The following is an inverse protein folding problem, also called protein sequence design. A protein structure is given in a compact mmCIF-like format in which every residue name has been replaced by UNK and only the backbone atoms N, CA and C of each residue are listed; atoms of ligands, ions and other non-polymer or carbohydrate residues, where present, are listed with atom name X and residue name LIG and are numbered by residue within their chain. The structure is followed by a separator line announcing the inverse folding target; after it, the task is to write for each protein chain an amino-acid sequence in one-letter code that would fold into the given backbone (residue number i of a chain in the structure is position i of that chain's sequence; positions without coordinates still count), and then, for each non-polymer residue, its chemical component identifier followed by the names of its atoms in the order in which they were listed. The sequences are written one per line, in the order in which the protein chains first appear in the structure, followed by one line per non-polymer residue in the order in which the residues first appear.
data_IF_389559737759
#
_entry.id   IF_389559737759
#
_cell.length_a   1.000
_cell.length_b   1.000
_cell.length_c   1.000
_cell.angle_alpha   90.00
_cell.angle_beta   90.00
_cell.angle_gamma   90.00
#
_symmetry.space_group_name_H-M   'P 1'
#
loop_
_entity.id
_entity.type
_entity.pdbx_description
1 polymer ?
#
# COMPACT_ATOMS: atom_id res chain seq x y z
N UNK A 1 18.40 -2.89 16.74
CA UNK A 1 17.71 -1.92 18.21
C UNK A 1 18.87 -1.46 18.78
N UNK A 2 20.03 -2.01 19.69
CA UNK A 2 21.25 -1.76 20.24
C UNK A 2 21.84 -1.01 19.55
N UNK A 3 22.42 -1.08 18.73
CA UNK A 3 23.07 -0.56 17.62
C UNK A 3 22.61 1.24 17.09
N UNK A 4 21.51 1.43 17.04
CA UNK A 4 20.90 2.45 16.69
C UNK A 4 21.45 3.53 18.02
N UNK A 5 20.97 2.46 19.39
CA UNK A 5 21.00 3.17 20.64
C UNK A 5 22.62 3.55 20.83
N UNK A 6 23.27 2.81 20.44
CA UNK A 6 24.79 3.01 20.55
C UNK A 6 25.46 4.57 19.87
N UNK A 7 25.16 4.37 18.25
CA UNK A 7 25.22 5.75 17.44
C UNK A 7 24.85 7.03 17.82
N UNK A 8 23.55 6.92 18.19
CA UNK A 8 22.92 8.17 19.08
C UNK A 8 23.60 8.32 20.47
N UNK A 9 24.43 7.53 20.99
CA UNK A 9 24.52 8.05 22.52
C UNK A 9 26.20 8.31 22.50
N UNK A 10 26.59 7.83 21.19
CA UNK A 10 28.03 8.49 20.69
C UNK A 10 28.23 9.61 20.07
N UNK A 11 27.34 9.93 19.23
CA UNK A 11 27.24 10.94 18.53
C UNK A 11 26.05 12.54 18.72
N UNK A 12 25.38 12.45 20.23
CA UNK A 12 24.74 13.39 21.04
C UNK A 12 23.94 13.58 19.99
N UNK A 13 23.06 13.16 18.92
CA UNK A 13 22.06 14.03 18.29
C UNK A 13 20.85 13.75 19.20
N UNK A 14 19.66 15.10 18.47
CA UNK A 14 18.56 14.92 18.60
C UNK A 14 17.95 13.96 18.48
N UNK A 15 16.97 13.24 19.09
CA UNK A 15 16.20 11.69 18.97
C UNK A 15 15.51 11.90 18.09
N UNK A 16 15.25 13.03 17.36
CA UNK A 16 13.92 13.11 16.58
C UNK A 16 14.62 13.96 15.21
N UNK A 17 14.45 13.55 14.01
CA UNK A 17 14.67 13.89 12.87
C UNK A 17 13.56 14.89 12.51
N UNK A 18 13.39 16.24 12.78
CA UNK A 18 13.00 16.97 12.23
C UNK A 18 13.97 18.14 11.37
N UNK A 19 13.62 18.15 10.10
CA UNK A 19 14.26 18.61 8.92
C UNK A 19 14.31 20.05 9.13
N UNK A 20 13.39 20.87 10.19
CA UNK A 20 12.79 22.12 10.27
C UNK A 20 13.42 22.43 11.53
N UNK A 21 14.16 21.43 12.62
CA UNK A 21 14.40 21.86 13.94
C UNK A 21 16.50 21.62 14.06
N UNK A 22 17.01 21.08 13.07
CA UNK A 22 18.11 20.73 12.63
C UNK A 22 18.96 21.89 12.16
N UNK A 23 19.72 22.48 12.87
CA UNK A 23 20.85 23.55 12.40
C UNK A 23 21.51 22.96 10.43
N UNK A 24 21.84 23.99 10.29
CA UNK A 24 22.20 23.27 8.92
C UNK A 24 23.36 22.82 9.09
N UNK A 25 24.10 23.00 9.88
CA UNK A 25 25.50 21.76 10.20
C UNK A 25 24.92 20.15 10.59
N UNK A 26 24.32 20.37 11.36
CA UNK A 26 23.41 19.00 12.34
C UNK A 26 22.84 18.16 11.26
N UNK A 27 21.88 18.46 10.71
CA UNK A 27 21.16 18.16 9.23
C UNK A 27 21.71 17.27 8.48
N UNK A 28 22.64 17.57 7.45
CA UNK A 28 23.60 16.61 6.81
C UNK A 28 23.89 15.42 7.77
N UNK A 29 24.91 15.79 8.89
CA UNK A 29 25.39 14.53 9.42
C UNK A 29 24.43 13.67 10.10
N UNK A 30 23.21 14.01 10.34
CA UNK A 30 22.50 13.16 11.13
C UNK A 30 21.56 12.05 9.37
N UNK A 31 21.73 12.81 8.57
CA UNK A 31 20.92 11.87 7.15
C UNK A 31 22.21 10.98 7.49
N UNK A 32 23.48 11.38 6.48
CA UNK A 32 24.30 10.58 6.40
C UNK A 32 24.82 9.56 7.42
N UNK A 33 24.28 9.82 8.82
CA UNK A 33 24.90 8.90 9.73
C UNK A 33 23.97 7.94 10.01
N UNK A 34 22.85 8.43 10.47
CA UNK A 34 21.58 7.88 10.95
C UNK A 34 20.51 7.04 9.78
N UNK A 35 20.33 7.87 9.03
CA UNK A 35 18.79 7.86 7.99
C UNK A 35 19.55 6.87 6.89
N UNK A 36 20.62 7.38 6.18
CA UNK A 36 20.89 6.03 4.55
C UNK A 36 21.42 5.08 5.33
N UNK A 37 21.31 4.82 5.96
CA UNK A 37 22.18 3.08 7.17
C UNK A 37 20.80 2.14 7.31
N UNK A 38 20.70 1.36 6.33
CA UNK A 38 19.95 0.32 6.15
C UNK A 38 19.65 -0.03 7.51
N UNK A 39 20.77 -0.25 7.99
CA UNK A 39 20.61 -1.31 9.87
C UNK A 39 19.29 -0.47 10.72
N UNK A 40 19.35 0.62 10.79
CA UNK A 40 18.04 1.50 11.22
C UNK A 40 16.85 1.03 11.32
N UNK A 41 16.59 0.25 9.77
CA UNK A 41 15.14 -0.10 9.51
C UNK A 41 15.23 -1.58 9.58
N UNK A 42 16.08 -2.66 10.03
CA UNK A 42 16.58 -3.62 10.07
C UNK A 42 15.33 -3.87 11.06
N UNK A 43 15.09 -3.53 12.36
CA UNK A 43 14.00 -3.65 13.40
C UNK A 43 12.86 -4.08 12.92
N UNK A 44 12.19 -2.86 12.55
CA UNK A 44 11.18 -2.62 11.94
C UNK A 44 10.42 -3.72 10.62
N UNK A 45 11.26 -3.66 10.04
CA UNK A 45 11.66 -5.01 8.79
C UNK A 45 11.37 -6.43 9.15
N UNK A 46 12.03 -6.74 9.95
CA UNK A 46 12.38 -8.03 11.09
C UNK A 46 10.84 -8.42 12.03
N UNK A 47 9.86 -6.94 12.25
CA UNK A 47 8.86 -7.26 13.00
C UNK A 47 7.54 -7.68 11.75
N UNK A 48 7.57 -7.00 10.53
CA UNK A 48 6.81 -7.02 9.47
C UNK A 48 7.23 -8.39 8.92
N UNK A 49 8.12 -9.29 8.70
CA UNK A 49 8.32 -10.35 8.22
C UNK A 49 8.36 -11.27 9.08
N UNK A 50 7.89 -11.06 10.36
CA UNK A 50 8.05 -12.03 11.68
C UNK A 50 6.18 -12.40 11.44
N UNK A 51 5.55 -11.16 11.31
CA UNK A 51 4.31 -10.93 11.99
C UNK A 51 3.38 -11.65 10.54
N UNK A 52 4.08 -11.16 9.38
CA UNK A 52 3.36 -11.90 8.28
C UNK A 52 3.63 -13.63 7.92
N UNK A 53 4.88 -14.04 8.32
CA UNK A 53 4.96 -14.97 8.52
C UNK A 53 3.91 -15.75 9.31
N UNK A 54 3.90 -15.37 10.75
CA UNK A 54 2.91 -15.70 12.03
C UNK A 54 1.33 -15.66 11.53
N UNK A 55 1.10 -15.01 10.80
CA UNK A 55 -0.35 -14.99 9.65
C UNK A 55 -0.92 -15.86 8.76
N UNK A 56 0.61 -16.09 7.76
CA UNK A 56 0.22 -17.58 7.19
C UNK A 56 0.45 -18.61 7.39
N UNK A 57 0.89 -18.73 8.74
CA UNK A 57 1.25 -20.67 9.44
C UNK A 57 -0.07 -20.53 10.03
N UNK A 58 -0.38 -19.32 10.72
CA UNK A 58 -1.38 -19.88 12.22
C UNK A 58 -2.59 -18.75 12.02
N UNK A 59 -2.90 -18.86 10.82
CA UNK A 59 -4.52 -18.02 10.27
C UNK A 59 -5.75 -18.35 11.40
N UNK A 60 -5.91 -19.59 11.33
CA UNK A 60 -6.92 -20.65 11.63
C UNK A 60 -6.82 -20.37 13.81
N UNK A 61 -5.59 -20.44 14.10
CA UNK A 61 -5.39 -20.38 15.53
C UNK A 61 -5.38 -18.94 16.10
N UNK A 62 -5.71 -17.41 15.80
CA UNK A 62 -5.35 -16.63 15.93
C UNK A 62 -6.74 -16.16 16.67
N UNK A 63 -7.30 -16.73 16.96
CA UNK A 63 -9.09 -17.07 17.59
C UNK A 63 -8.65 -15.80 19.61
N UNK A 64 -8.30 -14.67 19.25
CA UNK A 64 -8.28 -14.00 20.16
C UNK A 64 -9.64 -13.21 21.03
N UNK A 65 -10.11 -13.38 22.38
CA UNK A 65 -11.33 -12.95 22.99
C UNK A 65 -11.15 -11.25 22.03
N UNK A 66 -12.98 -10.81 22.61
CA UNK A 66 -13.51 -9.73 22.37
C UNK A 66 -12.37 -8.92 22.96
N UNK A 67 -12.73 -8.62 24.82
CA UNK A 67 -12.06 -7.72 25.18
C UNK A 67 -10.47 -8.16 25.39
N UNK A 68 -9.37 -9.17 24.99
CA UNK A 68 -8.46 -8.65 24.93
C UNK A 68 -7.81 -8.00 23.65
N UNK A 69 -9.08 -8.14 22.75
CA UNK A 69 -8.64 -7.48 21.19
C UNK A 69 -8.81 -5.96 21.67
N UNK A 70 -9.49 -6.00 22.10
CA UNK A 70 -9.94 -3.62 22.56
C UNK A 70 -8.59 -3.15 23.22
N UNK A 71 -8.44 -4.36 24.66
CA UNK A 71 -7.05 -3.97 25.27
C UNK A 71 -5.58 -3.70 24.44
N UNK A 72 -5.50 -4.60 23.50
CA UNK A 72 -4.79 -4.52 22.48
C UNK A 72 -4.77 -2.85 21.91
N UNK A 73 -5.98 -3.00 21.21
CA UNK A 73 -5.97 -2.12 20.35
C UNK A 73 -5.94 -0.65 20.78
N UNK A 74 -6.82 -0.47 22.38
CA UNK A 74 -6.15 0.70 23.58
C UNK A 74 -4.71 1.17 23.79
N UNK A 75 -4.20 -0.11 24.16
CA UNK A 75 -2.72 -0.17 24.56
C UNK A 75 -1.88 0.19 23.10
N UNK A 76 -2.33 -0.07 22.04
CA UNK A 76 -1.17 0.23 21.27
C UNK A 76 -1.69 1.37 20.49
N UNK A 77 -3.08 2.28 20.65
CA UNK A 77 -2.89 3.14 20.01
C UNK A 77 -2.54 4.33 21.40
N UNK A 78 -2.64 3.84 22.31
CA UNK A 78 -1.84 4.43 23.34
C UNK A 78 -0.46 4.90 23.44
N UNK A 79 0.00 3.55 22.77
CA UNK A 79 1.73 3.66 22.73
C UNK A 79 2.27 4.54 21.75
N UNK A 80 0.97 5.15 20.11
CA UNK A 80 1.74 5.26 19.69
C UNK A 80 1.38 6.76 19.57
N UNK A 81 0.26 7.07 20.47
CA UNK A 81 0.05 8.73 20.88
C UNK A 81 0.89 9.36 21.60
N UNK A 82 1.53 8.36 22.90
CA UNK A 82 2.99 8.84 23.66
C UNK A 82 4.12 8.83 22.80
N UNK A 83 4.49 8.63 21.43
CA UNK A 83 5.46 8.53 20.93
C UNK A 83 5.12 9.62 20.21
N UNK A 84 3.83 9.95 19.33
CA UNK A 84 3.81 11.11 18.66
C UNK A 84 3.97 12.33 19.60
N UNK A 85 3.21 12.38 20.95
CA UNK A 85 2.60 13.34 21.93
C UNK A 85 4.20 13.53 22.37
N UNK A 86 5.40 12.59 22.86
CA UNK A 86 6.75 12.74 23.33
C UNK A 86 7.43 13.63 23.15
N UNK A 87 7.24 14.06 21.65
CA UNK A 87 7.77 14.99 20.96
C UNK A 87 7.61 16.61 20.91
N UNK A 88 5.98 16.62 21.77
CA UNK A 88 5.61 17.65 21.61
C UNK A 88 6.60 18.81 22.57
N UNK A 89 6.47 18.40 23.77
CA UNK A 89 7.61 19.07 24.32
C UNK A 89 9.01 19.50 24.14
N UNK A 90 9.99 18.78 22.91
CA UNK A 90 10.86 19.17 22.64
C UNK A 90 10.73 20.42 21.42
N UNK A 91 9.15 20.21 20.61
CA UNK A 91 9.17 20.84 19.83
C UNK A 91 8.78 22.60 19.58
N UNK A 92 8.27 22.73 20.74
CA UNK A 92 7.78 23.85 21.92
C UNK A 92 9.06 24.63 22.31
N UNK A 93 10.20 24.13 21.98
CA UNK A 93 11.57 24.70 22.58
C UNK A 93 11.91 25.04 24.14
N UNK A 94 10.28 24.26 25.26
CA UNK A 94 10.64 24.93 26.17
C UNK A 94 12.04 24.30 27.02
N UNK A 95 12.09 22.62 26.82
CA UNK A 95 13.22 21.87 27.18
C UNK A 95 14.05 21.22 26.32
N UNK A 96 15.44 21.12 26.33
CA UNK A 96 16.52 20.48 25.74
C UNK A 96 16.47 19.06 26.31
N UNK A 97 15.73 18.53 25.31
CA UNK A 97 15.61 16.82 25.54
C UNK A 97 16.96 15.89 26.34
N UNK A 98 16.42 15.39 27.59
CA UNK A 98 17.60 14.73 28.50
C UNK A 98 18.54 13.88 27.11
N UNK A 99 19.70 13.33 27.18
CA UNK A 99 20.57 12.53 26.17
C UNK A 99 19.75 11.01 26.40
N UNK A 100 19.41 10.79 27.72
CA UNK A 100 18.69 9.72 27.66
C UNK A 100 17.50 9.08 27.19
N UNK A 101 16.94 10.02 27.33
CA UNK A 101 15.00 9.80 26.43
C UNK A 101 15.02 9.99 25.34
N UNK A 102 16.25 11.25 24.41
CA UNK A 102 16.50 11.31 23.26
C UNK A 102 16.89 10.02 22.64
N UNK A 103 17.54 9.15 23.63
CA UNK A 103 18.24 7.65 23.11
C UNK A 103 17.42 6.59 22.71
N UNK A 104 16.21 6.92 24.16
CA UNK A 104 15.50 6.01 24.02
C UNK A 104 14.11 6.08 22.94
N UNK A 105 13.98 7.24 22.43
CA UNK A 105 13.15 7.36 22.04
C UNK A 105 13.20 7.36 20.21
N UNK A 106 14.68 7.34 20.01
CA UNK A 106 15.44 7.21 18.88
C UNK A 106 15.53 5.55 18.20
N UNK A 107 15.71 5.15 19.37
CA UNK A 107 15.88 3.72 18.74
C UNK A 107 13.98 2.79 19.19
N UNK A 108 13.11 3.25 19.77
CA UNK A 108 11.69 2.86 20.06
C UNK A 108 10.88 3.51 19.15
N UNK A 109 10.78 4.66 18.63
CA UNK A 109 9.64 5.00 17.80
C UNK A 109 9.44 4.58 16.38
N UNK A 110 10.08 3.60 15.65
CA UNK A 110 10.13 2.84 14.47
C UNK A 110 9.77 1.39 14.96
N UNK A 111 10.19 0.95 16.00
CA UNK A 111 9.78 -0.09 16.52
C UNK A 111 8.11 -0.36 16.95
N UNK A 112 8.11 0.73 17.78
CA UNK A 112 6.53 1.05 18.16
C UNK A 112 5.34 0.86 16.96
N UNK A 113 5.65 2.05 16.34
CA UNK A 113 4.94 2.01 15.33
C UNK A 113 5.12 0.61 14.32
N UNK A 114 5.76 -0.26 13.85
CA UNK A 114 5.94 -1.14 13.24
C UNK A 114 5.27 -2.03 13.94
N UNK A 115 4.92 -2.35 15.09
CA UNK A 115 4.40 -3.24 15.88
C UNK A 115 2.52 -3.12 16.35
N UNK A 116 2.35 -1.83 16.11
CA UNK A 116 1.29 -0.83 16.28
C UNK A 116 0.48 -1.94 14.64
N UNK A 117 1.49 -1.50 13.39
CA UNK A 117 1.31 -1.74 12.27
C UNK A 117 1.18 -3.40 12.40
N UNK A 118 2.03 -3.98 13.20
CA UNK A 118 1.88 -5.45 12.87
C UNK A 118 0.69 -6.15 13.46
N UNK A 119 0.00 -5.49 14.56
CA UNK A 119 -1.15 -5.92 15.17
C UNK A 119 -2.24 -5.51 14.51
N UNK A 120 -2.32 -4.29 13.86
CA UNK A 120 -3.06 -3.27 12.88
C UNK A 120 -3.75 -4.49 11.51
N UNK A 121 -2.54 -5.27 11.12
CA UNK A 121 -2.54 -6.15 9.96
C UNK A 121 -3.28 -7.49 10.12
N UNK A 122 -3.05 -7.92 11.33
CA UNK A 122 -3.54 -8.92 12.40
C UNK A 122 -4.81 -8.88 12.62
N UNK A 123 -5.51 -7.55 13.26
CA UNK A 123 -6.70 -7.38 13.35
C UNK A 123 -7.55 -7.51 11.93
N UNK A 124 -7.21 -7.02 11.07
CA UNK A 124 -7.42 -6.95 9.47
C UNK A 124 -7.99 -8.33 9.63
N UNK A 125 -6.96 -9.28 9.36
CA UNK A 125 -6.63 -10.73 8.86
C UNK A 125 -7.89 -11.72 9.78
N UNK A 126 -7.69 -11.32 11.19
CA UNK A 126 -8.62 -11.96 12.08
C UNK A 126 -10.26 -11.83 12.04
N UNK A 127 -10.63 -10.52 11.19
CA UNK A 127 -11.93 -9.75 11.11
C UNK A 127 -12.36 -9.19 12.25
N UNK A 128 -11.61 -8.79 13.28
CA UNK A 128 -11.19 -8.47 14.36
C UNK A 128 -11.22 -6.25 14.54
N UNK A 129 -11.10 -6.13 12.98
CA UNK A 129 -10.79 -4.49 12.91
C UNK A 129 -12.36 -3.91 12.38
N UNK A 130 -13.16 -4.25 12.71
CA UNK A 130 -14.75 -3.58 12.75
C UNK A 130 -14.81 -3.33 10.85
N UNK A 131 -15.26 -2.13 10.86
CA UNK A 131 -15.23 -1.48 9.75
C UNK A 131 -14.10 -1.05 9.13
N UNK A 132 -12.90 -1.23 9.45
CA UNK A 132 -11.70 -0.63 8.89
C UNK A 132 -11.61 -1.74 7.66
N UNK A 133 -11.79 -2.87 7.35
CA UNK A 133 -11.30 -3.53 6.29
C UNK A 133 -12.54 -3.09 5.37
N UNK A 134 -13.61 -2.80 5.44
CA UNK A 134 -14.54 -2.35 4.32
C UNK A 134 -13.63 -0.63 3.60
N UNK A 135 -13.24 0.24 4.63
CA UNK A 135 -12.69 1.22 4.05
C UNK A 135 -11.48 0.67 3.26
N UNK A 136 -10.84 -0.08 3.23
CA UNK A 136 -9.73 -0.77 3.14
C UNK A 136 -9.50 -1.41 1.69
N UNK A 137 -11.08 -2.10 1.46
CA UNK A 137 -11.48 -2.39 0.60
C UNK A 137 -12.24 -1.98 -0.28
N UNK A 138 -12.46 -0.86 0.08
CA UNK A 138 -13.03 0.24 -1.30
C UNK A 138 -12.31 0.83 -2.36
N UNK A 139 -12.90 0.36 -3.51
CA UNK A 139 -12.66 0.24 -4.69
C UNK A 139 -11.66 1.61 -5.36
N UNK A 140 -12.06 2.52 -4.82
CA UNK A 140 -11.43 4.23 -4.82
C UNK A 140 -10.11 3.94 -4.87
N UNK A 141 -9.47 3.12 -3.65
CA UNK A 141 -8.04 3.26 -3.35
C UNK A 141 -7.17 2.18 -4.41
N UNK A 142 -7.58 1.75 -5.29
CA UNK A 142 -7.45 0.70 -6.55
C UNK A 142 -6.35 1.60 -7.60
N UNK A 143 -6.76 2.74 -8.53
CA UNK A 143 -5.93 3.73 -8.84
C UNK A 143 -5.43 4.78 -8.19
N UNK A 144 -5.49 4.86 -6.56
CA UNK A 144 -4.66 5.43 -5.89
C UNK A 144 -3.04 4.88 -5.26
N UNK A 145 -3.20 3.40 -5.60
CA UNK A 145 -2.32 2.65 -5.19
C UNK A 145 -1.58 2.67 -6.43
N UNK A 146 -2.01 2.46 -7.47
CA UNK A 146 -0.89 2.47 -8.98
C UNK A 146 -0.13 3.41 -8.83
N UNK A 147 -0.76 4.76 -8.58
CA UNK A 147 -0.12 6.07 -8.94
C UNK A 147 0.97 6.02 -7.34
N UNK A 148 0.60 5.62 -6.47
CA UNK A 148 1.46 5.88 -5.31
C UNK A 148 3.05 5.87 -5.62
N UNK A 149 3.48 4.78 -6.30
CA UNK A 149 4.93 4.51 -6.73
C UNK A 149 5.31 5.74 -7.44
N UNK A 150 4.40 6.20 -8.48
CA UNK A 150 5.10 7.80 -9.18
C UNK A 150 5.21 8.69 -8.14
N UNK A 151 4.08 8.54 -7.42
CA UNK A 151 3.93 9.70 -6.31
C UNK A 151 4.92 10.07 -5.71
N UNK A 152 5.19 8.57 -4.82
CA UNK A 152 6.72 8.93 -3.85
C UNK A 152 8.09 9.73 -4.58
N UNK A 153 8.20 8.64 -6.25
CA UNK A 153 9.40 9.53 -6.70
C UNK A 153 9.24 11.01 -6.97
N UNK A 154 7.90 11.40 -7.40
CA UNK A 154 7.94 13.10 -7.74
C UNK A 154 7.52 13.51 -6.65
N UNK A 155 6.94 12.96 -5.46
CA UNK A 155 7.22 13.65 -4.29
C UNK A 155 8.48 14.69 -3.62
N UNK A 156 9.65 13.81 -3.77
CA UNK A 156 10.90 14.29 -3.78
C UNK A 156 11.14 15.40 -4.03
N UNK A 157 10.87 15.00 -5.69
CA UNK A 157 11.33 16.32 -6.85
C UNK A 157 10.60 17.48 -6.35
N UNK A 158 9.00 17.90 -5.78
CA UNK A 158 8.59 18.93 -5.96
C UNK A 158 9.22 19.51 -4.22
N UNK A 159 9.42 18.62 -3.83
CA UNK A 159 10.00 18.99 -2.45
C UNK A 159 10.88 19.67 -2.69
N UNK A 160 11.98 19.29 -2.73
CA UNK A 160 13.41 19.99 -3.17
C UNK A 160 12.99 21.26 -3.65
N UNK A 161 12.17 20.82 -4.81
CA UNK A 161 11.84 22.36 -5.91
C UNK A 161 11.51 23.31 -5.10
N UNK A 162 10.52 23.14 -4.57
CA UNK A 162 10.02 24.09 -3.81
C UNK A 162 11.33 24.70 -2.61
N UNK A 163 11.88 23.98 -1.81
CA UNK A 163 12.51 24.15 -0.94
C UNK A 163 14.06 25.39 -1.92
N UNK A 164 14.29 24.82 -3.37
CA UNK A 164 15.42 25.16 -3.66
C UNK A 164 14.66 26.56 -4.45
N UNK A 165 13.99 27.18 -4.63
CA UNK A 165 12.95 28.10 -4.90
C UNK A 165 12.70 29.11 -3.63
N UNK A 166 12.81 29.03 -2.45
CA UNK A 166 12.35 29.57 -1.18
C UNK A 166 13.38 30.78 -0.80
N UNK A 167 13.16 31.78 -1.20
CA UNK A 167 13.97 33.07 -0.92
C UNK A 167 13.76 33.37 0.76
N UNK A 168 12.56 33.25 1.21
CA UNK A 168 12.30 33.80 2.53
C UNK A 168 11.72 32.78 3.60
N UNK A 169 12.20 32.93 5.19
CA UNK A 169 12.26 32.34 6.03
C UNK A 169 10.18 31.89 6.24
N UNK A 170 10.24 30.31 6.12
CA UNK A 170 8.81 29.98 6.37
C UNK A 170 8.39 29.89 7.86
N UNK A 171 7.22 30.48 8.57
CA UNK A 171 6.91 30.56 9.69
C UNK A 171 6.74 29.15 10.03
N UNK A 172 7.16 28.41 10.80
CA UNK A 172 6.89 26.98 11.38
C UNK A 172 5.63 26.83 12.25
N UNK A 173 4.21 27.52 11.80
CA UNK A 173 3.33 27.53 12.57
C UNK A 173 2.38 26.43 12.26
N UNK A 174 1.82 25.48 12.77
CA UNK A 174 1.40 23.93 12.69
C UNK A 174 0.42 24.47 11.48
N UNK A 175 -0.65 25.47 10.96
CA UNK A 175 -1.28 25.52 10.25
C UNK A 175 -1.01 25.53 8.91
N UNK A 176 -0.08 26.62 8.89
CA UNK A 176 0.83 26.69 7.62
C UNK A 176 1.32 25.41 7.46
N UNK A 177 2.26 24.43 7.95
CA UNK A 177 2.78 22.81 7.63
C UNK A 177 1.25 21.81 7.37
N UNK A 178 0.12 22.18 7.74
CA UNK A 178 -0.67 21.59 7.41
C UNK A 178 -1.21 21.94 6.06
N UNK A 179 -1.01 23.12 5.41
CA UNK A 179 -1.70 23.60 4.38
C UNK A 179 -0.44 23.19 3.58
N UNK A 180 0.80 23.16 3.87
CA UNK A 180 1.92 23.02 2.45
C UNK A 180 1.65 21.39 2.44
N UNK A 181 1.89 20.66 3.39
CA UNK A 181 1.56 19.49 3.40
C UNK A 181 0.31 18.55 2.55
N UNK A 182 -0.68 19.35 2.41
CA UNK A 182 -2.23 18.67 1.55
C UNK A 182 -1.57 19.84 0.36
N UNK A 183 -0.55 20.66 0.12
CA UNK A 183 -0.11 21.40 -1.36
C UNK A 183 0.39 20.57 -1.71
N UNK A 184 1.29 20.41 -1.51
CA UNK A 184 2.32 18.90 -1.91
C UNK A 184 2.24 17.56 -2.45
N UNK A 185 1.19 17.47 -1.69
CA UNK A 185 0.19 16.28 -1.60
C UNK A 185 -0.76 16.02 -2.83
N UNK A 186 -1.26 17.07 -2.90
CA UNK A 186 -1.99 17.33 -4.58
C UNK A 186 -1.10 18.00 -5.57
N UNK A 187 -0.11 18.24 -5.31
CA UNK A 187 0.34 18.62 -6.83
C UNK A 187 0.91 17.55 -7.19
N UNK A 188 1.61 16.73 -5.96
CA UNK A 188 2.57 15.31 -6.23
C UNK A 188 1.68 14.13 -7.00
N UNK A 189 0.39 14.53 -6.59
CA UNK A 189 -0.54 13.06 -6.96
C UNK A 189 -1.09 13.92 -8.83
N UNK A 190 -1.08 15.16 -8.90
CA UNK A 190 -1.46 15.88 -10.07
C UNK A 190 -0.68 15.12 -10.78
N UNK A 191 0.78 15.41 -10.64
CA UNK A 191 1.81 15.17 -11.56
C UNK A 191 1.89 13.86 -12.30
N UNK A 192 2.12 12.44 -11.12
CA UNK A 192 1.91 11.54 -10.50
C UNK A 192 1.07 11.06 -11.69
N UNK A 193 -0.08 11.51 -12.17
CA UNK A 193 -1.14 11.26 -12.90
C UNK A 193 -0.68 11.57 -13.96
N UNK A 194 -0.46 12.36 -14.72
CA UNK A 194 0.34 13.04 -15.71
C UNK A 194 1.40 12.34 -16.56
N UNK A 195 2.37 11.45 -15.59
CA UNK A 195 3.56 10.67 -15.82
C UNK A 195 2.96 9.45 -16.29
N UNK A 196 2.31 8.82 -14.97
CA UNK A 196 1.55 7.49 -15.62
C UNK A 196 1.09 7.24 -16.82
N UNK A 197 0.03 8.82 -17.25
CA UNK A 197 -0.60 8.40 -18.96
C UNK A 197 1.06 8.20 -19.57
N UNK A 198 1.78 9.05 -19.48
CA UNK A 198 3.02 9.47 -20.73
C UNK A 198 3.83 7.82 -20.52
N UNK A 199 3.81 8.27 -19.36
CA UNK A 199 5.13 6.84 -19.56
C UNK A 199 5.23 5.55 -19.19
N UNK A 200 4.21 5.55 -18.21
CA UNK A 200 3.91 3.93 -17.79
C UNK A 200 2.70 3.45 -18.64
N UNK A 201 1.38 4.00 -19.13
CA UNK A 201 1.16 3.49 -20.05
C UNK A 201 1.83 2.81 -21.52
N UNK A 202 2.10 3.59 -22.53
CA UNK A 202 3.09 3.18 -22.95
C UNK A 202 4.27 2.12 -23.10
N UNK A 203 5.12 2.31 -21.89
CA UNK A 203 6.16 1.46 -21.67
C UNK A 203 4.59 0.16 -21.41
N UNK A 204 4.00 -0.30 -20.93
CA UNK A 204 3.12 -1.41 -20.82
C UNK A 204 2.52 -1.84 -21.84
N UNK A 205 2.51 -1.36 -22.91
CA UNK A 205 1.98 -1.52 -24.83
C UNK A 205 3.18 -2.04 -24.80
N UNK A 206 4.52 -1.79 -24.68
CA UNK A 206 5.72 -1.86 -25.45
C UNK A 206 6.28 -3.51 -24.58
N UNK A 207 5.86 -3.38 -23.82
CA UNK A 207 6.29 -4.82 -23.00
C UNK A 207 5.45 -6.09 -23.50
N UNK A 208 3.83 -5.52 -24.02
CA UNK A 208 2.82 -6.50 -24.22
C UNK A 208 3.28 -6.95 -25.75
N UNK A 209 4.02 -5.49 -26.36
CA UNK A 209 4.13 -6.50 -28.09
C UNK A 209 5.37 -7.46 -27.70
N UNK A 210 6.18 -6.56 -27.00
CA UNK A 210 7.92 -7.20 -26.79
C UNK A 210 7.27 -8.85 -26.39
N UNK A 211 6.66 -9.30 -25.54
CA UNK A 211 6.40 -10.79 -24.99
C UNK A 211 5.69 -11.51 -25.63
N UNK A 212 4.52 -10.88 -26.76
CA UNK A 212 3.47 -11.65 -27.56
C UNK A 212 2.18 -12.28 -26.33
N UNK A 213 2.13 -10.96 -25.47
CA UNK A 213 0.97 -11.37 -24.52
C UNK A 213 -0.01 -10.95 -25.11
N UNK A 214 -1.38 -12.28 -25.61
CA UNK A 214 -2.41 -11.44 -25.85
C UNK A 214 -3.00 -10.23 -25.16
N UNK A 215 -3.35 -9.19 -25.71
CA UNK A 215 -4.10 -7.82 -25.27
C UNK A 215 -4.95 -8.42 -24.27
N UNK A 216 -5.92 -9.42 -24.12
CA UNK A 216 -6.84 -9.83 -23.17
C UNK A 216 -6.23 -9.89 -21.99
N UNK A 217 -4.92 -10.58 -21.74
CA UNK A 217 -3.73 -10.39 -20.40
C UNK A 217 -3.49 -8.96 -20.12
N UNK A 218 -4.00 -7.46 -20.36
CA UNK A 218 -3.02 -6.43 -19.99
C UNK A 218 -4.13 -6.10 -19.20
N UNK A 219 -5.75 -5.90 -19.66
CA UNK A 219 -6.52 -5.57 -17.97
C UNK A 219 -6.80 -6.88 -17.27
N UNK A 220 -6.55 -7.93 -17.67
CA UNK A 220 -6.15 -8.98 -16.70
C UNK A 220 -5.18 -8.86 -16.06
N UNK A 221 -4.06 -8.57 -16.11
CA UNK A 221 -3.13 -8.14 -15.84
C UNK A 221 -2.73 -7.63 -14.90
N UNK A 222 -3.03 -6.07 -14.99
CA UNK A 222 -3.32 -5.10 -14.29
C UNK A 222 -4.13 -5.54 -12.83
N UNK A 223 -5.24 -5.88 -13.51
CA UNK A 223 -6.52 -6.04 -12.34
C UNK A 223 -5.97 -7.23 -11.79
N UNK A 224 -5.79 -8.87 -12.11
CA UNK A 224 -4.99 -9.75 -11.39
C UNK A 224 -4.13 -9.79 -10.54
N UNK A 225 -2.79 -8.99 -10.51
CA UNK A 225 -2.17 -8.93 -10.03
C UNK A 225 -2.82 -8.02 -8.55
N UNK A 226 -3.80 -7.28 -9.22
CA UNK A 226 -4.46 -6.61 -7.29
C UNK A 226 -6.09 -7.74 -7.18
N UNK A 227 -6.18 -8.62 -8.29
CA UNK A 227 -7.04 -9.75 -7.58
C UNK A 227 -6.33 -10.89 -7.10
N UNK A 228 -5.39 -11.71 -7.65
CA UNK A 228 -4.42 -12.65 -7.17
C UNK A 228 -4.35 -12.18 -5.61
N UNK A 229 -3.73 -11.09 -5.60
CA UNK A 229 -2.75 -10.75 -3.95
C UNK A 229 -4.20 -10.66 -3.43
N UNK A 230 -5.49 -10.71 -3.62
CA UNK A 230 -6.72 -10.89 -2.85
C UNK A 230 -7.75 -12.21 -2.62
N UNK A 231 -7.46 -12.74 -3.38
CA UNK A 231 -7.55 -14.27 -3.65
C UNK A 231 -7.10 -14.97 -2.99
N UNK A 232 -5.88 -14.77 -2.64
CA UNK A 232 -4.83 -15.65 -2.10
C UNK A 232 -5.43 -16.19 -0.51
N UNK A 233 -6.14 -15.26 -0.06
CA UNK A 233 -6.96 -15.13 1.40
C UNK A 233 -8.12 -15.00 1.82
N UNK A 234 -9.08 -14.87 0.79
CA UNK A 234 -10.71 -14.95 0.96
C UNK A 234 -11.65 -16.08 0.52
N UNK A 235 -11.57 -17.29 1.32
CA UNK A 235 -12.69 -18.21 1.54
C UNK A 235 -13.32 -18.40 0.09
N UNK A 236 -13.56 -19.84 0.06
CA UNK A 236 -14.58 -20.72 -0.22
C UNK A 236 -14.96 -21.61 -1.52
N UNK A 237 -14.06 -22.59 -1.68
CA UNK A 237 -13.93 -23.43 -2.85
C UNK A 237 -15.71 -23.91 -3.26
N UNK A 238 -17.20 -23.10 -3.08
CA UNK A 238 -18.14 -23.44 -3.41
C UNK A 238 -18.50 -23.05 -4.97
N UNK A 239 -18.02 -21.49 -5.21
CA UNK A 239 -18.93 -21.36 -5.79
C UNK A 239 -18.68 -20.91 -7.80
N UNK A 240 -17.55 -22.00 -8.04
CA UNK A 240 -16.76 -21.65 -9.37
C UNK A 240 -17.04 -23.24 -9.64
N UNK A 241 -17.44 -24.26 -8.68
CA UNK A 241 -17.65 -25.52 -9.14
C UNK A 241 -19.52 -25.14 -9.85
N UNK A 242 -20.60 -24.18 -9.27
CA UNK A 242 -21.48 -24.10 -9.75
C UNK A 242 -21.52 -23.26 -11.05
N UNK A 243 -21.10 -22.21 -11.17
CA UNK A 243 -20.78 -21.37 -13.00
C UNK A 243 -20.33 -22.53 -14.00
N UNK A 244 -19.35 -23.21 -13.79
CA UNK A 244 -18.30 -24.14 -14.58
C UNK A 244 -19.69 -25.21 -14.73
N UNK A 245 -20.30 -25.86 -14.09
CA UNK A 245 -21.32 -26.65 -14.06
C UNK A 245 -22.56 -26.58 -15.20
N UNK A 246 -22.56 -24.75 -14.90
CA UNK A 246 -23.82 -24.23 -15.78
C UNK A 246 -23.64 -24.02 -16.68
N UNK A 247 -22.23 -23.48 -17.14
CA UNK A 247 -21.74 -23.15 -18.86
C UNK A 247 -21.71 -24.61 -19.28
N UNK A 248 -21.35 -25.58 -18.90
CA UNK A 248 -20.50 -26.88 -19.27
C UNK A 248 -22.12 -27.34 -20.43
N UNK A 249 -23.38 -27.22 -19.09
CA UNK A 249 -24.51 -27.90 -19.19
C UNK A 249 -25.36 -26.74 -20.62
N UNK A 250 -25.38 -25.53 -20.79
CA UNK A 250 -25.55 -24.68 -21.93
C UNK A 250 -24.68 -24.97 -23.18
N UNK A 251 -23.25 -25.52 -23.11
CA UNK A 251 -22.39 -25.60 -24.11
C UNK A 251 -22.60 -26.98 -24.78
N UNK A 252 -23.75 -27.68 -23.99
CA UNK A 252 -23.92 -29.16 -24.18
C UNK A 252 -25.45 -29.07 -25.25
N UNK A 253 -26.28 -28.15 -24.84
CA UNK A 253 -27.52 -27.71 -25.82
C UNK A 253 -27.04 -26.90 -27.08
N UNK A 254 -26.28 -26.03 -27.02
CA UNK A 254 -25.66 -25.73 -28.38
C UNK A 254 -24.96 -26.59 -29.35
N UNK A 255 -24.35 -27.77 -28.55
CA UNK A 255 -23.79 -28.34 -29.85
C UNK A 255 -24.32 -29.67 -30.34
N UNK A 256 -25.75 -29.47 -30.05
CA UNK A 256 -26.76 -30.19 -30.65
C UNK A 256 -27.46 -30.10 -31.90
N UNK A 257 -26.86 -29.14 -32.12
CA UNK A 257 -27.48 -29.11 -34.21
C UNK A 257 -26.31 -29.54 -35.12
N UNK A 258 -26.12 -30.64 -35.50
CA UNK A 258 -25.14 -30.86 -36.59
C UNK A 258 -26.35 -30.64 -37.82
N UNK A 259 -25.89 -29.24 -38.19
CA UNK A 259 -26.65 -28.91 -39.74
C UNK A 259 -26.64 -29.86 -40.25
N UNK A 260 -27.90 -30.25 -40.61
CA UNK A 260 -28.60 -31.29 -41.33
C UNK A 260 -29.47 -29.77 -42.82
N UNK A 261 -28.18 -30.06 -43.09
CA UNK A 261 -28.41 -29.28 -44.75
C UNK A 261 -28.07 -30.20 -45.71
N UNK A 262 -29.52 -30.84 -46.45
CA UNK A 262 -29.31 -31.88 -47.63
C UNK A 262 -30.47 -32.31 -47.73
N UNK A 263 -31.68 -31.36 -47.47
CA UNK A 263 -33.05 -31.60 -48.39
C UNK A 263 -33.77 -30.05 -48.41
N UNK A 264 -33.38 -29.30 -49.37
CA UNK A 264 -34.39 -27.73 -49.80
C UNK A 264 -33.47 -28.05 -51.32
N UNK A 265 -33.25 -29.17 -52.29
CA UNK A 265 -32.93 -28.92 -53.64
C UNK A 265 -33.31 -29.93 -54.30
N UNK A 266 -34.05 -30.23 -54.28
CA UNK A 266 -34.94 -31.34 -55.19
C UNK A 266 -36.34 -31.59 -55.51
N UNK A 267 -37.41 -30.32 -55.30
CA UNK A 267 -38.68 -30.02 -54.94
C UNK A 267 -39.40 -29.35 -56.12
N UNK A 268 -38.29 -28.50 -57.24
CA UNK A 268 -38.86 -27.92 -58.13
C UNK A 268 -38.34 -28.42 -59.55
N UNK A 269 -38.66 -30.13 -59.64
CA UNK A 269 -38.58 -30.85 -60.99
C UNK A 269 -39.85 -31.41 -61.11
N UNK A 270 -40.91 -31.40 -60.82
CA UNK A 270 -41.94 -32.20 -61.33
C UNK A 270 -43.43 -31.33 -61.10
N UNK A 271 -43.52 -30.41 -62.05
CA UNK A 271 -44.82 -29.55 -62.23
C UNK A 271 -44.88 -29.01 -63.07
N UNK A 272 -44.41 -29.66 -64.43
CA UNK A 272 -44.96 -29.31 -65.40
C UNK A 272 -46.21 -30.16 -66.48
N UNK A 273 -47.35 -30.66 -65.68
CA UNK A 273 -48.22 -31.23 -66.96
C UNK A 273 -50.01 -30.74 -65.83
N UNK A 274 -50.25 -30.35 -66.86
CA UNK A 274 -51.51 -29.89 -66.33
C UNK A 274 -52.92 -28.85 -66.28
N UNK A 275 -53.23 -28.02 -67.35
CA UNK A 275 -54.24 -27.27 -67.64
C UNK A 275 -53.29 -25.66 -67.29
#
# INVERSE_FOLDING_TARGET
MAAVGAIVFIHKLPGALSPYLLDAISAPKMWNTLYIKTFDHVGSFSIGLFTGYLVAKHKEKLNFGRVVTTLIWLGSLTCVLAVMCGLWAYRRGDMKMESSTAILYAMLNRNVYALFLAWFVIACVTGKAGFIPDILSWKAFIPAYRLSFLAYFLHLIVVYYHVGIMRTNMYLSHEENIINYFGYLAITYILAYFCYIFFQVPYMYIESLILQKDITDIDETSTEDAEKDDKCKFSDSNNLSQTTKSLKHHMQILSLNPIKDNHMLNGMQNGQEKL
#
